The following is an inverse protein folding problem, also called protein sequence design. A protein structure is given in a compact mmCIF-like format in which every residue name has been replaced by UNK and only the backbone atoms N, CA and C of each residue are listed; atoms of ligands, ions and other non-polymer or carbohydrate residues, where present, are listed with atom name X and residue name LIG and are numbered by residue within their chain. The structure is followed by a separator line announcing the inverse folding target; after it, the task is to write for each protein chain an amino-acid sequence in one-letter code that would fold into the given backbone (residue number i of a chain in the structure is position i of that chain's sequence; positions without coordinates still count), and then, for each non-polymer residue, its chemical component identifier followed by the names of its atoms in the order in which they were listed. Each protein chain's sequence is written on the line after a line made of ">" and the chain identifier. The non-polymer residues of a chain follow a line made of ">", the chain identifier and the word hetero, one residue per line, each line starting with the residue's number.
data_IF_709432027882
#
_entry.id   IF_709432027882
#
_cell.length_a   1.000
_cell.length_b   1.000
_cell.length_c   1.000
_cell.angle_alpha   90.00
_cell.angle_beta   90.00
_cell.angle_gamma   90.00
#
_symmetry.space_group_name_H-M   'P 1'
#
loop_
_entity.id
_entity.type
_entity.pdbx_description
1 polymer ?
#
# COMPACT_ATOMS: atom_id res chain seq x y z
N UNK A 1 24.13 14.37 -12.92
CA UNK A 1 22.95 14.18 -12.44
C UNK A 1 23.33 12.46 -13.33
N UNK A 2 22.94 11.21 -12.29
CA UNK A 2 23.05 10.33 -12.74
C UNK A 2 21.79 9.42 -13.67
N UNK A 3 21.95 8.75 -14.42
CA UNK A 3 20.99 8.09 -15.49
C UNK A 3 19.88 7.50 -14.53
N UNK A 4 20.20 6.97 -13.20
CA UNK A 4 19.35 6.65 -12.31
C UNK A 4 17.77 8.25 -11.99
N UNK A 5 18.83 8.94 -11.63
CA UNK A 5 17.75 10.23 -10.72
C UNK A 5 17.31 10.88 -12.35
N UNK A 6 17.58 10.64 -13.16
CA UNK A 6 16.76 11.45 -14.27
C UNK A 6 15.40 10.27 -14.69
N UNK A 7 15.80 8.45 -14.62
CA UNK A 7 14.31 7.62 -14.38
C UNK A 7 13.59 7.81 -13.49
N UNK A 8 14.37 7.92 -12.18
CA UNK A 8 13.13 8.40 -10.78
C UNK A 8 12.03 9.29 -10.69
N UNK A 9 13.09 10.75 -11.39
CA UNK A 9 12.16 12.16 -11.78
C UNK A 9 11.23 11.54 -12.55
N UNK A 10 11.64 11.06 -13.69
CA UNK A 10 10.30 10.77 -15.04
C UNK A 10 9.21 9.85 -14.37
N UNK A 11 9.39 8.55 -13.51
CA UNK A 11 8.80 8.04 -13.29
C UNK A 11 7.84 8.99 -12.21
N UNK A 12 8.33 9.43 -11.32
CA UNK A 12 7.40 10.58 -10.80
C UNK A 12 6.54 11.24 -11.23
N UNK A 13 7.20 12.04 -12.70
CA UNK A 13 5.86 12.93 -13.47
C UNK A 13 5.07 11.86 -14.21
N UNK A 14 5.77 11.01 -14.46
CA UNK A 14 4.56 9.73 -15.42
C UNK A 14 3.45 9.49 -13.99
N UNK A 15 3.77 8.97 -12.92
CA UNK A 15 2.83 8.63 -11.92
C UNK A 15 2.27 9.64 -11.50
N UNK A 16 2.31 11.35 -11.02
CA UNK A 16 1.56 12.63 -11.13
C UNK A 16 1.12 13.07 -12.31
N UNK A 17 0.70 12.43 -13.59
CA UNK A 17 -0.07 12.97 -14.88
C UNK A 17 -1.06 11.72 -14.53
N UNK A 18 -1.91 11.12 -13.56
CA UNK A 18 -2.93 10.66 -13.26
C UNK A 18 -3.91 11.94 -13.63
N UNK A 19 -5.24 11.68 -13.77
CA UNK A 19 -6.28 12.05 -14.28
C UNK A 19 -6.73 12.72 -12.27
N UNK A 20 -7.53 13.79 -12.80
CA UNK A 20 -8.33 14.22 -11.10
C UNK A 20 -9.34 13.14 -11.32
N UNK A 21 -9.67 12.13 -11.84
CA UNK A 21 -10.88 11.00 -11.53
C UNK A 21 -10.39 9.60 -11.00
N UNK A 22 -8.76 9.73 -10.36
CA UNK A 22 -8.03 8.42 -10.40
C UNK A 22 -8.07 7.20 -11.47
N UNK A 23 -7.50 7.99 -13.29
CA UNK A 23 -6.86 7.33 -14.03
C UNK A 23 -5.91 7.74 -14.62
N UNK A 24 -5.37 6.27 -15.33
CA UNK A 24 -4.52 6.93 -16.30
C UNK A 24 -5.02 6.64 -17.72
N UNK A 25 -4.46 7.05 -18.62
CA UNK A 25 -4.54 6.78 -19.93
C UNK A 25 -3.13 5.15 -20.05
N UNK A 26 -3.56 4.49 -21.27
CA UNK A 26 -2.54 3.43 -21.51
C UNK A 26 -1.47 3.80 -22.23
N UNK A 27 -0.93 4.84 -22.60
CA UNK A 27 0.45 5.47 -23.25
C UNK A 27 0.67 5.77 -21.55
N UNK A 28 0.31 6.34 -20.52
CA UNK A 28 0.98 6.97 -19.48
C UNK A 28 1.12 5.80 -18.36
N UNK A 29 0.41 4.75 -18.49
CA UNK A 29 0.64 3.37 -17.86
C UNK A 29 1.90 2.50 -18.23
N UNK A 30 1.84 2.61 -19.55
CA UNK A 30 2.82 1.73 -20.07
C UNK A 30 3.94 2.94 -19.78
N UNK A 31 4.05 3.64 -19.94
CA UNK A 31 5.79 4.43 -19.28
C UNK A 31 6.12 4.30 -18.15
N UNK A 32 5.00 4.43 -16.84
CA UNK A 32 5.28 4.03 -16.15
C UNK A 32 6.01 2.49 -15.65
N UNK A 33 4.99 1.42 -16.29
CA UNK A 33 5.90 0.36 -16.18
C UNK A 33 7.17 0.03 -16.99
N UNK A 34 7.13 0.99 -17.98
CA UNK A 34 8.85 0.63 -18.48
C UNK A 34 9.67 1.62 -18.23
N UNK A 35 9.72 2.58 -17.43
CA UNK A 35 10.45 3.42 -16.61
C UNK A 35 10.39 2.02 -15.25
N UNK A 36 9.56 1.46 -14.64
CA UNK A 36 10.21 0.62 -13.39
C UNK A 36 11.19 -0.57 -13.95
N UNK A 37 10.86 -0.98 -15.30
CA UNK A 37 11.92 -2.09 -15.54
C UNK A 37 13.08 -1.47 -15.85
N UNK A 38 13.58 -0.10 -16.23
CA UNK A 38 14.83 0.65 -16.45
C UNK A 38 15.36 0.68 -15.52
N UNK A 39 14.72 0.60 -13.78
CA UNK A 39 15.16 1.02 -12.34
C UNK A 39 15.25 -0.50 -11.49
N UNK A 40 14.54 -1.44 -12.09
CA UNK A 40 14.97 -2.20 -11.76
C UNK A 40 16.19 -2.88 -11.40
N UNK A 41 17.16 -3.26 -12.79
CA UNK A 41 18.59 -3.90 -13.11
C UNK A 41 19.52 -2.67 -12.12
N UNK A 42 19.05 -1.50 -11.18
CA UNK A 42 20.11 -0.67 -10.48
C UNK A 42 19.46 -0.19 -9.29
N UNK A 43 18.58 -1.56 -8.56
CA UNK A 43 18.77 -1.60 -7.73
C UNK A 43 19.81 -1.55 -6.64
N UNK A 44 20.02 -0.43 -5.23
CA UNK A 44 20.94 -0.81 -4.63
C UNK A 44 21.11 -1.49 -3.44
N UNK A 45 19.89 -2.59 -3.54
CA UNK A 45 19.69 -3.59 -2.04
C UNK A 45 18.67 -4.73 -3.17
N UNK A 46 20.16 -5.41 -3.89
CA UNK A 46 19.69 -6.38 -4.47
C UNK A 46 19.26 -7.65 -3.80
N UNK A 47 19.36 -7.84 -2.39
CA UNK A 47 18.54 -8.79 -1.46
C UNK A 47 18.61 -8.35 -0.33
N UNK A 48 16.98 -7.79 -0.12
CA UNK A 48 16.23 -7.14 1.08
C UNK A 48 16.54 -8.17 1.91
N UNK A 49 17.16 -9.32 2.40
CA UNK A 49 17.15 -9.77 3.61
C UNK A 49 18.12 -9.34 3.98
N UNK A 50 19.22 -9.09 3.56
CA UNK A 50 20.91 -8.82 4.00
C UNK A 50 20.50 -6.94 4.58
N UNK A 51 19.56 -6.40 4.32
CA UNK A 51 19.55 -5.44 4.51
C UNK A 51 18.21 -4.79 5.11
N UNK A 52 17.59 -6.14 5.72
CA UNK A 52 15.89 -5.26 6.36
C UNK A 52 15.85 -4.52 6.93
N UNK A 53 16.68 -3.67 7.24
CA UNK A 53 16.73 -2.13 8.32
C UNK A 53 17.14 -1.19 7.53
N UNK A 54 17.60 -1.60 6.43
CA UNK A 54 17.59 -0.42 5.42
C UNK A 54 15.86 -0.63 4.67
N UNK A 55 15.33 -1.52 4.52
CA UNK A 55 13.96 -1.57 4.28
C UNK A 55 13.14 -1.21 5.01
N UNK A 56 13.03 -1.69 6.49
CA UNK A 56 12.10 -1.02 7.15
C UNK A 56 12.21 0.09 7.52
N UNK A 57 11.18 0.62 7.08
CA UNK A 57 10.59 1.86 7.37
C UNK A 57 8.95 2.07 7.56
N UNK A 58 8.36 3.33 7.48
CA UNK A 58 6.75 3.73 6.94
C UNK A 58 7.46 3.76 5.05
N UNK A 59 6.51 3.05 4.09
CA UNK A 59 6.56 3.62 3.48
C UNK A 59 5.18 4.39 2.80
N UNK A 60 5.37 5.42 2.00
CA UNK A 60 3.98 6.11 1.55
C UNK A 60 4.09 5.92 -0.30
N UNK A 61 2.75 5.29 -0.33
CA UNK A 61 2.24 4.96 -1.87
C UNK A 61 2.44 6.16 -2.73
N UNK A 62 3.06 6.25 -3.61
CA UNK A 62 2.85 7.27 -4.92
C UNK A 62 2.21 6.92 -6.32
N UNK A 63 2.34 5.30 -6.29
CA UNK A 63 1.48 4.59 -7.26
C UNK A 63 1.06 2.94 -6.88
N UNK A 64 0.12 3.14 -6.97
CA UNK A 64 -0.72 1.52 -6.30
C UNK A 64 -1.58 0.56 -7.71
N UNK A 65 -1.29 -0.44 -8.18
CA UNK A 65 -1.93 -0.61 -8.73
C UNK A 65 -2.10 -1.90 -8.26
N UNK A 66 -3.52 -2.35 -7.65
CA UNK A 66 -3.77 -3.58 -7.33
C UNK A 66 -4.68 -5.14 -8.44
N UNK A 67 -3.78 -5.62 -7.95
CA UNK A 67 -4.04 -6.71 -9.41
C UNK A 67 -3.67 -6.98 -10.10
N UNK A 68 -3.97 -7.99 -10.94
CA UNK A 68 -3.24 -7.67 -12.81
C UNK A 68 -4.07 -6.65 -13.50
N UNK A 69 -2.60 -6.24 -14.00
CA UNK A 69 -2.81 -5.15 -15.24
C UNK A 69 -4.34 -5.24 -16.10
N UNK A 70 -5.12 -4.09 -16.35
CA UNK A 70 -6.01 -3.96 -16.54
C UNK A 70 -6.85 -4.84 -17.70
N UNK A 71 -8.42 -5.26 -17.23
CA UNK A 71 -9.26 -5.90 -18.23
C UNK A 71 -9.26 -4.87 -19.47
N UNK A 72 -9.26 -5.63 -20.83
CA UNK A 72 -9.63 -4.62 -21.79
C UNK A 72 -10.74 -3.75 -22.04
N UNK A 73 -10.72 -2.77 -22.56
CA UNK A 73 -11.50 -1.93 -22.37
C UNK A 73 -12.11 -1.09 -20.85
N UNK A 74 -11.16 -1.32 -20.24
CA UNK A 74 -11.69 -0.50 -18.12
C UNK A 74 -10.54 0.56 -17.95
N UNK A 75 -10.44 1.40 -17.52
CA UNK A 75 -9.88 2.44 -16.94
C UNK A 75 -9.15 1.61 -16.17
N UNK A 76 -7.53 2.14 -16.20
CA UNK A 76 -6.73 1.93 -15.11
C UNK A 76 -6.79 2.84 -14.58
N UNK A 77 -6.84 2.31 -13.06
CA UNK A 77 -7.24 3.09 -11.96
C UNK A 77 -6.09 2.82 -11.06
N UNK A 78 -5.75 4.66 -10.04
CA UNK A 78 -5.33 4.53 -9.19
C UNK A 78 -6.56 4.37 -7.95
N UNK A 79 -5.37 4.01 -6.85
CA UNK A 79 -6.35 3.61 -5.85
C UNK A 79 -7.66 4.44 -4.97
N UNK A 80 -7.65 5.88 -5.93
CA UNK A 80 -8.77 6.51 -5.13
C UNK A 80 -9.91 6.07 -4.73
N UNK A 81 -10.08 5.06 -5.37
CA UNK A 81 -11.92 4.82 -4.60
C UNK A 81 -12.11 3.45 -4.91
N UNK A 82 -11.27 2.95 -3.28
CA UNK A 82 -12.08 1.41 -2.98
C UNK A 82 -13.38 1.52 -2.26
N UNK A 83 -13.59 -0.06 -1.42
CA UNK A 83 -14.63 0.19 -0.62
C UNK A 83 -13.78 -0.58 0.87
N UNK A 84 -14.89 -0.34 1.44
CA UNK A 84 -14.43 -1.02 2.92
C UNK A 84 -14.48 -2.40 2.82
N UNK A 85 -13.79 -3.36 2.14
CA UNK A 85 -14.16 -4.59 2.00
C UNK A 85 -13.20 -5.07 2.94
N UNK A 86 -12.05 -4.76 2.62
CA UNK A 86 -10.70 -5.45 3.24
C UNK A 86 -10.69 -7.16 3.52
N UNK A 87 -10.79 -7.98 2.57
CA UNK A 87 -11.02 -9.32 2.27
C UNK A 87 -12.31 -9.69 2.97
N UNK A 88 -12.96 -9.01 2.50
CA UNK A 88 -14.15 -9.54 3.11
C UNK A 88 -14.70 -9.10 4.69
N UNK A 89 -13.77 -8.58 5.48
CA UNK A 89 -13.92 -8.60 6.96
C UNK A 89 -14.92 -7.10 7.15
N UNK A 90 -15.04 -6.80 6.50
CA UNK A 90 -16.55 -5.18 6.95
C UNK A 90 -17.51 -5.58 5.70
N UNK A 91 -18.81 -4.67 5.90
CA UNK A 91 -19.67 -4.76 5.03
C UNK A 91 -19.14 -3.88 3.39
N UNK A 92 -19.48 -4.01 2.46
CA UNK A 92 -19.01 -3.48 1.50
C UNK A 92 -19.75 -1.82 1.44
N UNK A 93 -18.96 -1.05 1.68
CA UNK A 93 -19.47 0.66 1.88
C UNK A 93 -18.25 1.59 0.54
N UNK A 94 -19.02 2.24 0.49
CA UNK A 94 -17.81 3.17 -0.27
C UNK A 94 -17.42 3.95 0.51
N UNK A 95 -15.89 4.13 -0.14
CA UNK A 95 -15.01 5.31 0.87
C UNK A 95 -14.00 6.03 -0.22
N UNK A 96 -13.63 7.39 0.40
CA UNK A 96 -12.64 7.84 -0.52
C UNK A 96 -11.00 7.83 0.16
N UNK A 97 -10.04 7.18 -0.93
CA UNK A 97 -9.00 6.56 -0.16
C UNK A 97 -7.90 7.81 -0.15
N UNK A 98 -7.34 8.21 1.16
CA UNK A 98 -6.41 10.12 0.91
C UNK A 98 -5.23 9.28 0.21
N UNK A 99 -4.31 8.22 1.63
CA UNK A 99 -2.85 7.66 1.68
C UNK A 99 -2.82 6.58 2.21
N UNK A 100 -2.08 5.64 1.71
CA UNK A 100 -1.79 4.43 2.02
C UNK A 100 -0.24 4.07 2.07
N UNK A 101 0.12 3.74 3.10
CA UNK A 101 1.42 3.35 4.01
C UNK A 101 1.44 1.93 3.91
N UNK A 102 2.60 1.50 3.85
CA UNK A 102 3.41 0.41 3.95
C UNK A 102 4.28 0.39 5.10
N UNK A 103 4.10 -0.07 5.99
CA UNK A 103 4.81 -0.12 7.60
C UNK A 103 5.39 -1.14 7.60
N UNK A 104 6.92 -1.46 7.36
CA UNK A 104 7.82 -2.74 7.85
C UNK A 104 8.85 -2.33 8.93
N UNK A 105 8.46 -3.18 10.13
CA UNK A 105 9.76 -3.24 10.85
C UNK A 105 9.92 -4.98 11.38
N UNK A 106 11.82 -4.74 11.37
CA UNK A 106 12.24 -5.87 11.45
C UNK A 106 11.54 -6.21 12.94
N UNK A 107 11.65 -5.45 14.17
CA UNK A 107 10.88 -6.16 15.09
C UNK A 107 10.13 -6.64 15.20
N UNK A 108 9.61 -7.53 15.82
CA UNK A 108 8.46 -8.44 15.67
C UNK A 108 7.70 -8.95 13.69
N UNK A 109 8.84 -8.72 13.26
CA UNK A 109 8.54 -8.94 11.43
C UNK A 109 7.22 -8.16 10.92
N UNK A 110 6.33 -7.18 11.27
CA UNK A 110 5.35 -6.38 11.21
C UNK A 110 5.50 -6.14 9.32
N UNK A 111 4.29 -6.23 8.88
CA UNK A 111 4.12 -5.57 7.37
C UNK A 111 2.88 -5.31 7.63
N UNK A 112 2.51 -3.70 7.81
CA UNK A 112 1.29 -3.36 7.98
C UNK A 112 0.94 -2.28 6.63
N UNK A 113 -0.48 -2.51 6.02
CA UNK A 113 -0.96 -1.66 5.43
C UNK A 113 -1.63 -0.37 5.87
N UNK A 114 -1.45 0.23 6.26
CA UNK A 114 -1.91 1.45 6.85
C UNK A 114 -2.57 2.57 5.45
N UNK A 115 -3.80 2.89 5.75
CA UNK A 115 -4.70 3.40 4.93
C UNK A 115 -6.13 4.74 5.41
N UNK A 116 -5.52 5.98 5.02
CA UNK A 116 -6.28 7.00 5.55
C UNK A 116 -7.68 6.79 4.87
N UNK A 117 -8.65 6.79 5.39
CA UNK A 117 -10.09 6.97 4.15
C UNK A 117 -10.83 7.73 5.22
N UNK A 118 -11.60 8.47 4.08
CA UNK A 118 -12.43 9.26 4.11
C UNK A 118 -14.41 8.64 4.04
N UNK A 119 -15.92 9.16 4.46
CA UNK A 119 -17.08 8.72 4.14
C UNK A 119 -16.33 9.76 2.42
N UNK A 120 -17.49 8.94 1.61
CA UNK A 120 -17.43 9.58 0.50
C UNK A 120 -17.78 11.13 0.11
N UNK A 121 -18.40 11.57 0.88
CA UNK A 121 -18.69 13.43 1.05
C UNK A 121 -17.88 13.77 1.83
N UNK A 122 -16.62 13.11 2.11
CA UNK A 122 -15.36 13.73 3.37
C UNK A 122 -15.57 13.97 4.70
N UNK A 123 -17.18 13.94 4.85
CA UNK A 123 -17.30 14.58 6.38
C UNK A 123 -16.56 13.80 7.82
N UNK A 124 -16.30 12.09 7.06
CA UNK A 124 -15.98 11.69 8.45
C UNK A 124 -14.80 10.72 7.76
N UNK A 125 -13.45 10.69 9.15
CA UNK A 125 -12.28 10.24 8.77
C UNK A 125 -12.62 8.89 9.19
N UNK A 126 -11.29 7.88 9.14
CA UNK A 126 -10.98 6.82 10.06
C UNK A 126 -9.54 6.65 8.85
N UNK A 127 -8.57 5.52 9.75
CA UNK A 127 -7.84 4.92 9.44
C UNK A 127 -8.04 2.99 9.54
N UNK A 128 -7.73 2.42 8.39
CA UNK A 128 -7.62 1.22 8.10
C UNK A 128 -6.98 0.78 8.43
N UNK A 129 -6.41 -0.21 9.21
CA UNK A 129 -5.38 -0.70 9.05
C UNK A 129 -5.12 -2.42 8.91
N UNK A 130 -4.52 -3.08 8.41
CA UNK A 130 -4.23 -4.45 8.02
C UNK A 130 -2.77 -4.80 8.41
N UNK A 131 -3.08 -5.41 9.55
CA UNK A 131 -2.20 -6.00 10.46
C UNK A 131 -1.76 -7.48 9.77
N UNK A 132 -0.08 -6.98 9.49
CA UNK A 132 0.81 -8.06 8.74
C UNK A 132 2.01 -8.61 9.29
N UNK A 133 2.35 -9.92 8.99
CA UNK A 133 3.21 -10.29 9.41
C UNK A 133 4.53 -11.02 7.98
N UNK A 134 5.76 -10.89 8.18
CA UNK A 134 6.20 -11.49 7.08
C UNK A 134 7.15 -12.00 7.53
N UNK A 135 7.52 -13.08 6.59
CA UNK A 135 9.28 -13.86 6.43
C UNK A 135 9.89 -13.56 5.23
N UNK A 136 11.22 -13.89 5.11
CA UNK A 136 11.77 -13.69 4.23
C UNK A 136 12.64 -14.90 3.52
N UNK A 137 12.23 -15.90 2.81
CA UNK A 137 12.78 -17.18 2.18
C UNK A 137 14.35 -16.86 1.87
N UNK A 138 15.27 -17.52 2.23
CA UNK A 138 16.41 -17.84 1.74
C UNK A 138 16.72 -17.86 0.48
N UNK A 139 16.07 -18.75 -0.19
CA UNK A 139 15.93 -19.05 -1.57
C UNK A 139 15.37 -17.92 -2.67
N UNK A 140 14.94 -16.76 -2.00
CA UNK A 140 13.83 -15.60 -2.43
C UNK A 140 14.45 -14.42 -2.01
N UNK A 141 15.45 -14.08 -1.81
CA UNK A 141 15.94 -13.21 -0.49
C UNK A 141 15.05 -11.66 -1.00
N UNK A 142 15.03 -11.42 -2.00
CA UNK A 142 13.54 -10.11 -2.16
C UNK A 142 12.32 -10.27 -2.01
N UNK A 143 11.90 -11.47 -1.75
CA UNK A 143 10.42 -11.76 -0.96
C UNK A 143 9.74 -11.32 -0.01
N UNK A 144 8.98 -11.01 0.61
CA UNK A 144 8.65 -10.39 1.50
C UNK A 144 7.27 -11.59 1.50
N UNK A 145 7.49 -12.70 2.48
CA UNK A 145 6.16 -13.51 2.54
C UNK A 145 5.08 -13.14 3.57
N UNK A 146 3.76 -12.50 3.37
CA UNK A 146 3.18 -11.99 3.67
C UNK A 146 1.67 -12.68 4.70
N UNK A 147 1.58 -13.06 5.79
CA UNK A 147 0.14 -12.83 6.32
C UNK A 147 -0.44 -12.01 6.59
N UNK A 148 -1.33 -11.66 6.41
CA UNK A 148 -2.16 -10.53 7.18
C UNK A 148 -3.39 -11.63 8.11
N UNK A 149 -3.45 -11.18 9.42
CA UNK A 149 -3.97 -11.97 10.58
C UNK A 149 -4.96 -10.83 10.83
N UNK A 150 -5.68 -9.71 10.37
CA UNK A 150 -6.31 -8.53 11.17
C UNK A 150 -6.60 -8.04 10.63
N UNK A 151 -7.67 -7.09 10.52
CA UNK A 151 -8.08 -5.75 9.91
C UNK A 151 -8.77 -5.02 10.96
N UNK A 152 -8.01 -3.69 11.07
CA UNK A 152 -8.44 -2.82 12.23
C UNK A 152 -9.00 -1.48 11.65
N UNK A 153 -10.70 -1.06 11.91
CA UNK A 153 -10.97 0.12 11.42
C UNK A 153 -10.62 0.88 13.10
N UNK A 154 -9.79 2.15 12.80
CA UNK A 154 -9.34 3.17 13.96
C UNK A 154 -9.88 4.11 13.98
N UNK A 155 -10.49 5.04 14.59
CA UNK A 155 -11.41 6.28 15.12
C UNK A 155 -9.94 7.93 15.13
N UNK A 156 -10.23 8.65 14.69
CA UNK A 156 -9.27 9.43 15.04
C UNK A 156 -9.73 9.62 16.48
N UNK A 157 -8.44 10.56 16.92
CA UNK A 157 -9.14 11.05 18.30
C UNK A 157 -10.13 11.99 18.96
N UNK A 158 -10.82 11.64 19.98
CA UNK A 158 -12.10 12.09 20.37
C UNK A 158 -13.29 11.36 18.95
N UNK A 159 -13.07 11.00 18.23
CA UNK A 159 -14.18 10.06 17.99
C UNK A 159 -14.15 8.76 19.00
N UNK A 160 -15.69 8.47 19.33
CA UNK A 160 -15.88 6.64 20.07
C UNK A 160 -15.90 5.51 19.07
N UNK A 161 -16.27 4.31 19.23
CA UNK A 161 -16.46 3.73 18.60
C UNK A 161 -17.86 3.35 17.94
N UNK A 162 -18.10 4.02 18.95
CA UNK A 162 -19.83 3.77 18.50
C UNK A 162 -19.90 4.90 17.09
N UNK A 163 -19.70 6.42 17.89
CA UNK A 163 -19.89 7.48 16.56
C UNK A 163 -19.35 6.80 15.06
N UNK A 164 -17.89 5.78 15.14
CA UNK A 164 -17.39 5.85 14.05
C UNK A 164 -18.44 4.54 13.31
N UNK A 165 -18.86 3.69 14.12
CA UNK A 165 -19.63 2.96 13.31
C UNK A 165 -21.22 3.87 12.73
N UNK A 166 -21.45 4.82 13.20
CA UNK A 166 -22.58 5.55 12.94
C UNK A 166 -22.36 6.11 11.98
N UNK A 167 -20.77 6.97 11.67
CA UNK A 167 -20.57 7.72 10.56
C UNK A 167 -20.19 7.25 8.96
N UNK A 168 -19.78 5.59 9.72
CA UNK A 168 -19.12 5.05 8.46
C UNK A 168 -20.69 4.04 7.74
N UNK A 169 -21.55 3.86 8.58
CA UNK A 169 -22.82 3.27 8.55
C UNK A 169 -23.06 1.49 8.90
N UNK A 170 -21.87 1.75 9.49
CA UNK A 170 -21.82 0.10 10.08
C UNK A 170 -23.08 -0.41 11.02
N UNK A 171 -23.13 -1.55 11.06
CA UNK A 171 -23.65 -2.31 11.94
C UNK A 171 -23.17 -1.51 13.58
N UNK A 172 -24.49 -1.79 14.64
CA UNK A 172 -24.04 -0.51 15.71
C UNK A 172 -23.04 -2.36 16.67
N UNK A 173 -23.35 -3.44 16.45
CA UNK A 173 -22.68 -4.73 16.63
C UNK A 173 -21.20 -4.86 15.98
N UNK A 174 -20.69 -4.36 15.00
CA UNK A 174 -19.94 -4.61 13.99
C UNK A 174 -18.67 -4.40 15.08
N UNK A 175 -17.98 -5.08 14.96
CA UNK A 175 -16.21 -5.45 15.29
C UNK A 175 -15.68 -4.13 14.74
N UNK A 176 -14.89 -3.17 14.65
CA UNK A 176 -13.92 -2.61 14.48
C UNK A 176 -12.41 -3.56 14.12
N UNK A 177 -12.23 -4.57 14.78
CA UNK A 177 -10.79 -4.79 14.68
C UNK A 177 -11.60 -6.60 14.33
N UNK A 178 -11.36 -7.46 13.22
CA UNK A 178 -11.62 -8.35 12.72
C UNK A 178 -10.36 -9.37 12.67
N UNK A 179 -10.39 -11.05 12.51
CA UNK A 179 -9.36 -11.81 12.31
C UNK A 179 -9.49 -12.05 11.10
N UNK A 180 -8.67 -12.46 10.25
CA UNK A 180 -8.41 -12.77 8.77
C UNK A 180 -7.62 -13.82 8.54
N UNK A 181 -8.03 -14.50 7.60
CA UNK A 181 -7.81 -15.88 6.76
C UNK A 181 -7.10 -16.28 5.59
N UNK A 182 -6.93 -15.08 5.16
CA UNK A 182 -6.37 -14.75 3.85
C UNK A 182 -5.54 -15.60 2.89
N UNK A 183 -5.20 -15.84 2.05
CA UNK A 183 -4.41 -16.79 1.40
C UNK A 183 -3.32 -16.23 1.48
N UNK A 184 -1.79 -16.94 1.60
CA UNK A 184 -0.16 -16.38 1.96
C UNK A 184 -0.45 -15.46 0.83
N UNK A 185 0.10 -14.18 1.25
CA UNK A 185 0.65 -13.53 0.15
C UNK A 185 2.01 -13.37 0.05
N UNK A 186 2.36 -12.40 -1.09
CA UNK A 186 4.35 -12.01 -1.02
C UNK A 186 4.36 -10.66 -1.53
N UNK A 187 5.17 -9.95 -1.36
CA UNK A 187 5.51 -8.49 -1.87
C UNK A 187 7.23 -8.76 -2.42
N UNK A 188 7.57 -8.77 -3.52
CA UNK A 188 8.47 -8.66 -4.15
C UNK A 188 9.32 -7.61 -4.17
N UNK A 189 10.19 -7.12 -3.16
CA UNK A 189 11.29 -5.86 -3.44
C UNK A 189 11.69 -5.74 -4.72
N UNK A 190 11.69 -4.94 -5.96
CA UNK A 190 12.39 -5.08 -7.20
C UNK A 190 13.46 -4.23 -6.85
N UNK A 191 13.44 -3.00 -6.34
CA UNK A 191 14.01 -1.95 -6.43
C UNK A 191 14.03 -1.09 -4.96
N UNK A 192 14.95 -0.92 -3.84
CA UNK A 192 15.22 0.06 -3.28
C UNK A 192 16.06 0.89 -2.93
N UNK A 193 16.30 1.98 -2.87
CA UNK A 193 17.18 2.96 -2.38
C UNK A 193 17.01 3.96 -1.11
N UNK A 194 17.23 5.12 -1.10
CA UNK A 194 16.90 5.96 -0.02
C UNK A 194 16.30 6.23 0.09
N UNK A 195 14.97 6.61 -0.92
CA UNK A 195 14.01 7.50 -1.51
C UNK A 195 12.66 7.07 -1.71
N UNK A 196 13.57 5.90 -2.45
CA UNK A 196 12.30 5.33 -2.68
C UNK A 196 12.35 3.21 -2.94
N UNK A 197 11.28 2.74 -3.13
CA UNK A 197 10.76 1.71 -3.13
C UNK A 197 9.82 0.72 -4.42
N UNK A 198 10.10 0.05 -5.02
CA UNK A 198 9.22 -0.63 -5.51
C UNK A 198 8.84 -1.86 -5.33
N UNK A 199 7.71 -2.60 -5.53
CA UNK A 199 7.38 -3.96 -5.27
C UNK A 199 6.26 -4.35 -6.37
N UNK A 200 6.69 -5.67 -6.20
CA UNK A 200 5.72 -7.00 -7.10
C UNK A 200 4.61 -7.64 -6.15
N UNK A 201 3.32 -7.33 -6.27
CA UNK A 201 2.49 -8.57 -5.17
C UNK A 201 2.05 -9.29 -5.54
N UNK A 202 1.92 -10.79 -4.80
CA UNK A 202 1.41 -11.98 -5.69
C UNK A 202 0.36 -11.95 -6.38
N UNK A 203 -0.62 -10.64 -6.13
CA UNK A 203 -1.91 -10.36 -7.49
C UNK A 203 -1.60 -9.41 -8.53
N UNK A 204 -0.89 -9.74 -9.11
CA UNK A 204 -0.31 -8.71 -9.96
C UNK A 204 -0.36 -7.34 -9.47
N UNK A 205 -0.36 -7.01 -8.14
CA UNK A 205 -0.31 -5.92 -8.09
C UNK A 205 1.16 -5.20 -8.05
N UNK A 206 1.21 -3.76 -8.69
CA UNK A 206 2.48 -3.09 -8.44
C UNK A 206 2.67 -1.63 -7.83
N UNK A 207 3.39 -1.33 -6.83
CA UNK A 207 3.92 -0.43 -6.12
C UNK A 207 4.83 0.61 -6.14
N UNK A 208 4.95 1.81 -6.26
CA UNK A 208 6.11 2.60 -6.41
C UNK A 208 5.84 3.06 -5.14
N UNK A 209 6.94 3.35 -3.91
CA UNK A 209 6.25 4.13 -2.85
C UNK A 209 7.74 5.41 -2.43
N UNK A 210 7.40 6.35 -2.02
CA UNK A 210 8.59 6.83 -1.36
C UNK A 210 8.34 6.74 0.30
N UNK A 211 9.71 6.93 0.50
CA UNK A 211 10.69 7.12 2.05
C UNK A 211 9.18 7.67 2.65
N UNK A 212 8.72 7.40 3.83
CA UNK A 212 7.89 7.94 4.74
C UNK A 212 8.65 8.64 5.64
N UNK A 213 8.44 10.10 6.53
CA UNK A 213 8.91 10.50 7.32
C UNK A 213 8.21 9.91 9.21
N UNK A 214 8.86 9.60 10.15
CA UNK A 214 8.34 9.79 11.08
C UNK A 214 8.48 8.39 11.69
N UNK A 215 7.54 7.86 12.72
CA UNK A 215 7.49 6.57 13.64
C UNK A 215 6.20 5.25 12.60
N UNK A 216 5.71 5.87 11.62
CA UNK A 216 4.67 5.33 10.90
C UNK A 216 3.15 5.85 12.11
N UNK A 217 2.71 4.90 11.36
CA UNK A 217 0.82 5.35 11.61
C UNK A 217 0.15 4.26 12.87
N UNK A 218 0.73 2.91 12.53
CA UNK A 218 0.00 1.78 13.16
C UNK A 218 0.09 2.30 14.80
N UNK A 219 -0.81 1.93 15.34
CA UNK A 219 -0.57 1.88 16.85
C UNK A 219 0.40 1.23 17.60
N UNK A 220 0.73 0.09 17.34
CA UNK A 220 1.88 -0.91 17.84
C UNK A 220 3.31 -0.89 17.82
N UNK A 221 3.27 0.27 16.95
CA UNK A 221 4.56 1.10 16.97
C UNK A 221 5.21 1.53 17.57
N UNK A 222 4.43 1.74 19.08
CA UNK A 222 5.29 2.34 20.31
C UNK A 222 6.54 1.42 21.00
#
# INVERSE_FOLDING_TARGET
>A
MSDIDGIKRDLRAAIDACQPDGTYDEATFDLIHALIAKLVPHTPVPRPIDRQDFVASPWNSHFAQFGPRHTAGKPIRHVSSLRLQSFGAFEDLPIKVHEIDQEIRVDGRHYNNVTEITTPDEAHAARLIVWGRYDIPEDLPQRYSVEFYAVELVPPEGVSAADLREQFGLEPESELKRSLKPPKLHSDVVYCDDDMRINFGSMGGVYVMNRGAGPGKSVDFA
#
